data_IF_323135663810
#
_entry.id   IF_323135663810
#
_cell.length_a   1.000
_cell.length_b   1.000
_cell.length_c   1.000
_cell.angle_alpha   90.00
_cell.angle_beta   90.00
_cell.angle_gamma   90.00
#
_symmetry.space_group_name_H-M   'P 1'
#
loop_
_entity.id
_entity.type
_entity.pdbx_description
1 polymer ?
#
# COMPACT_ATOMS: atom_id res chain seq x y z
N UNK A 1 -35.39 -5.81 -0.34
CA UNK A 1 -34.18 -5.93 -0.19
C UNK A 1 -33.85 -7.25 -0.57
N UNK A 2 -33.84 -7.68 -2.08
CA UNK A 2 -33.65 -9.10 -2.73
C UNK A 2 -32.07 -8.96 -3.27
N UNK A 3 -31.75 -10.24 -3.02
CA UNK A 3 -29.99 -10.14 -3.14
C UNK A 3 -30.03 -11.69 -2.86
N UNK A 4 -28.59 -12.58 -3.27
CA UNK A 4 -28.00 -12.90 -3.31
C UNK A 4 -27.38 -13.85 -2.16
N UNK A 5 -27.97 -14.64 -1.31
CA UNK A 5 -26.81 -15.33 -0.34
C UNK A 5 -25.84 -16.31 -0.54
N UNK A 6 -24.65 -15.87 -0.70
CA UNK A 6 -23.34 -16.83 -0.69
C UNK A 6 -23.10 -17.65 -0.03
N UNK A 7 -23.69 -17.90 0.83
CA UNK A 7 -23.90 -19.22 1.96
C UNK A 7 -24.10 -20.52 1.44
N UNK A 8 -25.43 -20.19 0.96
CA UNK A 8 -25.86 -21.10 0.29
C UNK A 8 -26.77 -21.80 -0.87
N UNK A 9 -25.95 -20.26 -1.57
CA UNK A 9 -26.86 -20.46 -3.03
C UNK A 9 -28.55 -20.20 -3.38
N UNK A 10 -28.67 -18.99 -2.09
CA UNK A 10 -30.11 -18.52 -2.63
C UNK A 10 -30.69 -17.26 -2.81
N UNK A 11 -31.41 -16.82 -3.43
CA UNK A 11 -32.01 -15.70 -3.77
C UNK A 11 -33.08 -15.50 -2.81
N UNK A 12 -33.24 -14.07 -1.97
CA UNK A 12 -34.68 -13.75 -1.43
C UNK A 12 -34.29 -12.47 -0.69
N UNK A 13 -35.11 -12.00 0.55
CA UNK A 13 -34.86 -10.57 1.04
C UNK A 13 -33.97 -10.80 2.00
N UNK A 14 -32.63 -9.86 2.05
CA UNK A 14 -31.54 -10.02 2.15
C UNK A 14 -32.03 -9.57 3.97
N UNK A 15 -32.90 -8.35 4.11
CA UNK A 15 -32.74 -8.14 5.44
C UNK A 15 -33.48 -9.28 6.24
N UNK A 16 -34.41 -9.99 5.96
CA UNK A 16 -35.05 -11.60 6.34
C UNK A 16 -33.34 -12.21 6.73
N UNK A 17 -33.20 -12.52 5.54
CA UNK A 17 -32.22 -13.67 5.88
C UNK A 17 -30.70 -12.91 6.76
N UNK A 18 -30.93 -11.85 7.48
CA UNK A 18 -29.73 -11.12 8.37
C UNK A 18 -28.63 -10.57 7.98
N UNK A 19 -28.69 -10.48 6.40
CA UNK A 19 -27.58 -9.82 5.33
C UNK A 19 -27.68 -8.70 5.15
N UNK A 20 -27.13 -7.65 6.36
CA UNK A 20 -27.29 -6.05 6.45
C UNK A 20 -25.87 -5.34 6.97
N UNK A 21 -25.59 -4.22 5.92
CA UNK A 21 -24.29 -3.56 6.12
C UNK A 21 -24.83 -2.09 6.68
N UNK A 22 -24.42 -1.50 7.20
CA UNK A 22 -24.52 0.14 8.02
C UNK A 22 -24.51 0.49 7.22
N UNK A 23 -25.12 1.79 6.95
CA UNK A 23 -25.08 2.71 5.28
C UNK A 23 -23.64 3.34 5.43
N UNK A 24 -22.99 3.75 6.51
CA UNK A 24 -22.13 4.22 6.40
C UNK A 24 -20.75 3.35 5.90
N UNK A 25 -20.95 2.09 6.11
CA UNK A 25 -19.91 1.50 5.47
C UNK A 25 -19.82 1.45 4.04
N UNK A 26 -21.24 1.15 3.00
CA UNK A 26 -21.62 1.10 1.95
C UNK A 26 -21.22 2.26 1.50
N UNK A 27 -21.69 3.27 1.73
CA UNK A 27 -21.07 4.85 1.60
C UNK A 27 -19.86 5.06 1.53
N UNK A 28 -19.10 4.74 2.86
CA UNK A 28 -17.19 5.46 2.96
C UNK A 28 -16.41 4.34 1.95
N UNK A 29 -16.71 3.01 1.60
CA UNK A 29 -16.45 2.47 0.83
C UNK A 29 -16.29 3.15 -0.73
N UNK A 30 -17.52 3.16 -1.20
CA UNK A 30 -17.32 3.89 -2.33
C UNK A 30 -17.36 5.11 -2.75
N UNK A 31 -17.01 5.89 -1.65
CA UNK A 31 -16.59 7.38 -1.77
C UNK A 31 -15.20 7.29 -1.82
N UNK A 32 -14.49 6.58 -0.87
CA UNK A 32 -12.89 6.23 -0.54
C UNK A 32 -12.52 6.07 -2.08
N UNK A 33 -13.18 5.14 -2.39
CA UNK A 33 -12.84 4.26 -3.93
C UNK A 33 -12.91 5.05 -4.79
N UNK A 34 -13.68 5.73 -5.26
CA UNK A 34 -13.95 7.08 -5.94
C UNK A 34 -12.55 7.80 -5.84
N UNK A 35 -12.21 8.60 -4.59
CA UNK A 35 -11.42 9.29 -4.40
C UNK A 35 -10.07 8.75 -5.09
N UNK A 36 -9.17 7.79 -4.55
CA UNK A 36 -8.01 6.89 -4.94
C UNK A 36 -8.21 6.65 -6.39
N UNK A 37 -9.52 6.28 -7.00
CA UNK A 37 -9.98 6.10 -8.49
C UNK A 37 -9.60 7.22 -8.96
N UNK A 38 -10.23 8.68 -8.35
CA UNK A 38 -10.21 9.59 -9.21
C UNK A 38 -8.52 10.08 -9.31
N UNK A 39 -8.14 10.21 -8.29
CA UNK A 39 -6.32 10.08 -7.91
C UNK A 39 -5.83 9.87 -9.15
N UNK A 40 -5.93 8.55 -9.20
CA UNK A 40 -5.40 7.62 -10.09
C UNK A 40 -5.25 8.25 -11.69
N UNK A 41 -6.63 8.62 -11.86
CA UNK A 41 -7.01 8.66 -13.65
C UNK A 41 -6.53 9.71 -13.66
N UNK A 42 -5.84 10.92 -12.90
CA UNK A 42 -5.91 12.52 -13.60
C UNK A 42 -4.22 12.49 -12.99
N UNK A 43 -3.80 11.43 -12.58
CA UNK A 43 -2.13 11.18 -12.29
C UNK A 43 -1.37 11.15 -13.92
N UNK A 44 -0.73 12.14 -14.31
CA UNK A 44 -0.32 11.57 -15.69
C UNK A 44 1.31 11.10 -15.70
N UNK A 45 1.62 11.33 -14.15
CA UNK A 45 3.04 10.66 -13.97
C UNK A 45 3.36 10.13 -12.23
N UNK A 46 3.96 9.32 -12.26
CA UNK A 46 4.65 8.65 -10.46
C UNK A 46 6.14 8.55 -10.87
N UNK A 47 6.85 9.52 -9.52
CA UNK A 47 8.16 9.36 -9.55
C UNK A 47 8.24 8.50 -8.21
N UNK A 48 9.71 7.39 -8.77
CA UNK A 48 9.46 6.82 -7.57
C UNK A 48 11.66 7.22 -7.32
N UNK A 49 12.12 6.55 -6.29
CA UNK A 49 13.51 6.73 -6.06
C UNK A 49 13.64 5.28 -6.41
N UNK A 50 14.62 4.56 -6.77
CA UNK A 50 15.28 3.53 -7.01
C UNK A 50 15.58 2.74 -5.50
N UNK A 51 15.71 1.67 -5.23
CA UNK A 51 15.95 0.82 -4.05
C UNK A 51 17.15 1.30 -3.57
N UNK A 52 17.45 1.55 -2.33
CA UNK A 52 19.43 2.16 -1.93
C UNK A 52 19.47 0.36 -2.11
N UNK A 53 20.71 0.45 -2.04
CA UNK A 53 21.72 -0.37 -1.86
C UNK A 53 22.15 -0.19 -0.22
N UNK A 54 21.41 -0.69 0.60
CA UNK A 54 21.44 -0.69 2.13
C UNK A 54 22.36 -2.26 2.18
N UNK A 55 23.38 -2.44 2.31
CA UNK A 55 24.04 -3.53 2.53
C UNK A 55 23.98 -3.68 4.16
N UNK A 56 23.21 -4.83 3.80
CA UNK A 56 22.56 -5.54 5.10
C UNK A 56 23.27 -6.04 5.88
N UNK A 57 23.76 -5.30 6.98
CA UNK A 57 25.12 -6.44 7.62
C UNK A 57 25.64 -5.33 8.80
N UNK A 58 24.58 -5.01 9.97
CA UNK A 58 25.05 -5.73 11.67
C UNK A 58 25.99 -4.45 11.99
N UNK A 59 25.80 -4.00 13.22
CA UNK A 59 26.52 -3.31 14.16
C UNK A 59 27.64 -3.33 14.22
N UNK A 60 28.15 -2.13 14.34
CA UNK A 60 29.01 -1.74 15.35
C UNK A 60 30.14 -2.94 16.47
N UNK A 61 30.84 -3.34 17.10
CA UNK A 61 32.49 -2.49 16.64
C UNK A 61 33.43 -3.39 16.80
N UNK A 62 34.54 -2.27 15.95
CA UNK A 62 35.75 -3.30 16.19
C UNK A 62 36.69 -2.59 15.36
N UNK A 63 38.03 -2.49 15.64
CA UNK A 63 38.91 -2.39 14.69
C UNK A 63 40.19 -1.46 14.32
N UNK A 64 40.58 -0.34 15.41
CA UNK A 64 41.82 0.56 14.50
C UNK A 64 42.64 -0.01 13.54
N UNK A 65 42.23 0.58 12.22
CA UNK A 65 43.63 0.30 11.47
C UNK A 65 43.42 0.25 10.23
N UNK A 66 44.80 1.65 10.07
CA UNK A 66 45.18 2.16 9.08
C UNK A 66 44.98 3.38 8.00
N UNK A 67 45.52 4.57 8.27
CA UNK A 67 45.75 5.49 8.47
C UNK A 67 46.81 5.59 6.78
N UNK A 68 46.20 5.93 5.91
CA UNK A 68 46.99 5.54 4.46
C UNK A 68 46.59 5.89 3.62
N UNK A 69 46.89 7.42 2.73
CA UNK A 69 46.60 7.28 1.85
C UNK A 69 46.44 8.91 0.95
N UNK A 70 46.75 9.90 1.33
CA UNK A 70 46.44 11.22 0.70
C UNK A 70 47.13 10.71 -0.53
N UNK A 71 46.88 11.15 -1.56
CA UNK A 71 47.39 11.64 -2.75
C UNK A 71 46.61 11.11 -4.16
N UNK A 72 46.76 12.17 -4.61
CA UNK A 72 45.93 12.34 -6.10
C UNK A 72 44.73 13.23 -6.73
N UNK A 73 45.11 14.33 -6.87
CA UNK A 73 44.10 15.59 -7.20
C UNK A 73 44.75 15.51 -8.54
N UNK A 74 43.86 15.37 -9.12
CA UNK A 74 43.93 15.11 -11.02
C UNK A 74 42.88 15.44 -11.69
N UNK A 75 42.93 16.89 -12.39
CA UNK A 75 41.45 17.93 -13.23
C UNK A 75 40.13 17.12 -13.30
#
# INVERSE_FOLDING_TARGET
>A
NYGFNAANDTYGDMIEMGILDPTKVTRTALQNAASVASLMLTTEAMVAESPKDEAAGGGMPGGMGGMGGMGGMDM
#
